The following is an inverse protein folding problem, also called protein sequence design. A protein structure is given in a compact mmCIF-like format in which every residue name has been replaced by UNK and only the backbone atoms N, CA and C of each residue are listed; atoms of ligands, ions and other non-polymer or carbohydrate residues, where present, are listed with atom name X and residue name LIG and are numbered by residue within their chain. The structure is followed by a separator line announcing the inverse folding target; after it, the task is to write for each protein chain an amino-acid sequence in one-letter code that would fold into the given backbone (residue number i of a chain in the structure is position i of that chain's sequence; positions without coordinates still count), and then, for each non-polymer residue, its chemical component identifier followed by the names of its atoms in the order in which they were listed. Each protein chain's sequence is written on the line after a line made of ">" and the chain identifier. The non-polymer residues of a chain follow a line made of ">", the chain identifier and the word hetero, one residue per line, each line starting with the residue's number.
data_IF_344118170709
#
_entry.id   IF_344118170709
#
_cell.length_a   1.000
_cell.length_b   1.000
_cell.length_c   1.000
_cell.angle_alpha   90.00
_cell.angle_beta   90.00
_cell.angle_gamma   90.00
#
_symmetry.space_group_name_H-M   'P 1'
#
loop_
_entity.id
_entity.type
_entity.pdbx_description
1 polymer ?
#
# COMPACT_ATOMS: atom_id res chain seq x y z
N UNK A 1 -3.91 -17.87 3.65
CA UNK A 1 -2.82 -17.70 4.29
C UNK A 1 -2.47 -16.60 4.70
N UNK A 2 -2.72 -15.81 6.04
CA UNK A 2 -2.43 -14.85 6.00
C UNK A 2 -1.38 -14.02 5.88
N UNK A 3 -1.22 -13.10 5.15
CA UNK A 3 -0.11 -12.19 4.45
C UNK A 3 -0.11 -11.39 5.43
N UNK A 4 1.43 -11.15 6.19
CA UNK A 4 1.32 -10.61 7.30
C UNK A 4 1.78 -8.79 6.89
N UNK A 5 0.55 -8.24 6.76
CA UNK A 5 0.62 -6.88 5.89
C UNK A 5 1.20 -5.38 7.08
N UNK A 6 1.83 -6.14 8.64
CA UNK A 6 2.02 -5.37 9.91
C UNK A 6 3.29 -4.16 9.82
N UNK A 7 3.84 -5.15 8.99
CA UNK A 7 5.26 -4.49 8.82
C UNK A 7 5.09 -3.37 7.31
N UNK A 8 4.01 -3.55 6.58
CA UNK A 8 3.96 -2.55 5.38
C UNK A 8 3.15 -1.76 6.38
N UNK A 9 2.34 -1.49 6.77
CA UNK A 9 1.35 -0.97 7.68
C UNK A 9 2.56 0.22 8.63
N UNK A 10 3.47 -0.38 9.33
CA UNK A 10 3.64 0.50 10.05
C UNK A 10 4.65 1.57 9.10
N UNK A 11 5.27 1.09 7.85
CA UNK A 11 5.93 1.40 7.51
C UNK A 11 6.18 2.69 6.30
N UNK A 12 4.65 2.42 6.12
CA UNK A 12 3.82 2.80 4.63
C UNK A 12 2.72 3.99 5.14
N UNK A 13 2.52 4.18 6.75
CA UNK A 13 0.91 4.60 6.88
C UNK A 13 0.63 5.58 6.75
N UNK A 14 -0.29 6.30 6.04
CA UNK A 14 -0.86 7.67 5.45
C UNK A 14 -0.45 7.34 4.07
N UNK A 15 0.61 6.54 3.64
CA UNK A 15 0.96 7.02 1.98
C UNK A 15 -0.08 6.10 0.88
N UNK A 16 0.58 6.35 -0.09
CA UNK A 16 -0.01 5.36 -1.52
C UNK A 16 0.99 4.85 -1.70
N UNK A 17 1.07 2.92 -1.88
CA UNK A 17 1.32 2.17 -2.01
C UNK A 17 1.23 1.63 -3.39
N UNK A 18 2.55 0.92 -4.33
CA UNK A 18 1.97 0.61 -5.31
C UNK A 18 2.58 -0.94 -5.01
N UNK A 19 1.93 -1.82 -5.15
CA UNK A 19 2.04 -2.78 -4.84
C UNK A 19 1.86 -4.04 -6.00
N UNK A 20 3.32 -5.27 -6.41
CA UNK A 20 3.26 -5.86 -7.47
C UNK A 20 1.89 -6.78 -6.83
N UNK A 21 2.03 -8.08 -8.11
CA UNK A 21 0.83 -8.96 -7.93
C UNK A 21 0.53 -9.77 -6.68
N UNK A 22 2.23 -9.82 -6.18
CA UNK A 22 2.09 -10.52 -5.29
C UNK A 22 1.71 -10.16 -3.74
N UNK A 23 0.89 -8.81 -3.82
CA UNK A 23 0.81 -8.00 -3.15
C UNK A 23 1.55 -7.62 -1.86
N UNK A 24 2.44 -8.36 -1.94
CA UNK A 24 3.74 -8.04 -0.54
C UNK A 24 4.57 -6.92 -1.25
N UNK A 25 5.31 -7.38 -2.34
CA UNK A 25 6.24 -6.34 -2.99
C UNK A 25 5.92 -5.01 -3.40
N UNK A 26 6.70 -3.74 -2.70
CA UNK A 26 6.01 -2.45 -2.49
C UNK A 26 6.99 -2.10 -4.13
N UNK A 27 6.56 -1.79 -4.99
CA UNK A 27 7.13 -1.28 -6.17
C UNK A 27 7.49 0.24 -6.37
N UNK A 28 6.46 1.07 -5.40
CA UNK A 28 6.40 2.98 -5.32
C UNK A 28 5.87 2.56 -4.08
N UNK A 29 6.37 4.37 -3.57
CA UNK A 29 5.18 4.73 -2.54
C UNK A 29 5.46 6.49 -2.39
N UNK A 30 4.10 7.11 -2.11
CA UNK A 30 4.42 8.81 -2.31
C UNK A 30 2.89 8.95 -1.25
N UNK A 31 3.32 10.34 -1.05
CA UNK A 31 1.95 11.06 -0.46
C UNK A 31 0.95 11.13 -1.26
N UNK A 32 0.90 10.98 -2.85
CA UNK A 32 -0.05 10.92 -4.07
C UNK A 32 -0.13 9.88 -4.61
N UNK A 33 -1.40 9.15 -4.93
CA UNK A 33 -1.52 8.09 -5.97
C UNK A 33 -0.69 8.05 -7.18
N UNK A 34 -0.52 9.21 -7.73
CA UNK A 34 0.46 9.63 -8.93
C UNK A 34 2.08 9.84 -8.91
N UNK A 35 2.66 10.00 -7.54
CA UNK A 35 3.94 9.70 -7.33
C UNK A 35 4.32 8.01 -6.74
N UNK A 36 3.16 7.51 -6.44
CA UNK A 36 3.46 6.37 -5.96
C UNK A 36 3.42 5.52 -7.35
N UNK A 37 2.64 5.66 -8.47
CA UNK A 37 2.68 4.57 -9.80
C UNK A 37 3.90 5.40 -10.22
N UNK A 38 4.53 6.38 -10.51
CA UNK A 38 5.77 7.28 -11.36
C UNK A 38 6.37 6.43 -11.13
N UNK A 39 6.59 5.91 -9.40
CA UNK A 39 7.89 5.40 -8.50
C UNK A 39 7.82 4.00 -9.26
N UNK A 40 7.01 3.20 -8.76
CA UNK A 40 6.66 1.63 -9.92
C UNK A 40 6.41 1.48 -10.99
N UNK A 41 6.16 2.56 -11.83
CA UNK A 41 6.72 2.39 -13.58
C UNK A 41 8.27 2.18 -13.82
N UNK A 42 8.75 3.46 -12.84
CA UNK A 42 10.18 3.12 -13.23
C UNK A 42 10.87 1.55 -12.84
N UNK A 43 10.18 1.18 -12.34
CA UNK A 43 10.49 -0.31 -11.38
C UNK A 43 9.86 -1.49 -12.60
N UNK A 44 8.61 -1.26 -12.91
CA UNK A 44 7.95 -2.36 -13.69
C UNK A 44 7.16 -1.93 -14.59
N UNK A 45 6.53 -2.53 -15.64
CA UNK A 45 5.73 -2.01 -16.89
C UNK A 45 4.56 -2.29 -16.91
N UNK A 46 4.26 -3.23 -15.64
CA UNK A 46 3.17 -3.88 -15.40
C UNK A 46 2.13 -3.66 -14.41
N UNK A 47 0.81 -4.01 -14.87
CA UNK A 47 0.08 -3.68 -13.86
C UNK A 47 0.31 -3.47 -12.71
N UNK A 48 -0.07 -2.29 -11.41
CA UNK A 48 0.29 -2.59 -10.24
C UNK A 48 -1.02 -2.64 -9.50
N UNK A 49 -1.15 -2.77 -8.41
CA UNK A 49 -1.98 -2.30 -7.11
C UNK A 49 -1.84 -1.23 -6.60
N UNK A 50 -2.54 -0.23 -6.49
CA UNK A 50 -2.68 0.55 -5.97
C UNK A 50 -3.24 1.08 -4.85
N UNK A 51 -2.54 0.95 -3.55
CA UNK A 51 -3.31 1.16 -2.48
C UNK A 51 -3.06 2.29 -1.52
N UNK A 52 -4.07 2.82 -0.86
CA UNK A 52 -3.91 3.41 -0.18
C UNK A 52 -3.61 3.36 1.97
N UNK A 53 -2.80 3.21 2.22
CA UNK A 53 -2.46 2.77 3.57
C UNK A 53 -3.35 3.71 4.42
N UNK A 54 -4.46 3.57 5.54
CA UNK A 54 -4.48 4.38 6.46
C UNK A 54 -3.39 4.99 7.21
N UNK A 55 -3.72 6.55 7.56
CA UNK A 55 -3.00 6.73 9.01
C UNK A 55 -3.48 5.87 10.44
N UNK A 56 -4.83 5.90 10.27
CA UNK A 56 -5.72 4.95 11.69
C UNK A 56 -6.51 3.45 11.15
N UNK A 57 -5.84 2.92 11.50
CA UNK A 57 -6.92 1.67 11.94
C UNK A 57 -7.77 1.38 12.78
N UNK A 58 -8.49 2.64 12.83
CA UNK A 58 -9.92 2.43 13.72
C UNK A 58 -10.69 1.33 13.49
N UNK A 59 -10.26 0.56 14.33
CA UNK A 59 -10.92 -0.81 14.31
C UNK A 59 -12.46 -0.85 15.28
N UNK A 60 -13.60 -1.08 13.61
CA UNK A 60 -14.70 -0.04 14.41
C UNK A 60 -15.31 -2.36 15.12
N UNK A 61 -15.44 -1.44 16.33
CA UNK A 61 -16.49 -2.75 17.15
C UNK A 61 -17.78 -2.53 17.57
N UNK A 62 -18.80 -2.98 16.88
CA UNK A 62 -20.07 -2.03 16.66
C UNK A 62 -20.20 -1.82 18.14
N UNK A 63 -21.33 -0.96 17.97
CA UNK A 63 -22.39 0.03 19.27
C UNK A 63 -23.13 -1.80 19.89
N UNK A 64 -22.99 -1.92 20.58
CA UNK A 64 -23.70 -2.69 21.48
C UNK A 64 -25.53 -2.57 21.71
#
# INVERSE_FOLDING_TARGET
>A
MSKDWTKLYKKYKGLWVALDKDEVTVLGYGKTANEAVKKAQIKTNKTLFLTRIPKDLASYVGVI
#
